data_IF_916710363017
#
_entry.id   IF_916710363017
#
_cell.length_a   1.000
_cell.length_b   1.000
_cell.length_c   1.000
_cell.angle_alpha   90.00
_cell.angle_beta   90.00
_cell.angle_gamma   90.00
#
_symmetry.space_group_name_H-M   'P 1'
#
loop_
_entity.id
_entity.type
_entity.pdbx_description
1 polymer ?
#
# COMPACT_ATOMS: atom_id res chain seq x y z
N UNK A 1 -17.74 46.72 -36.57
CA UNK A 1 -18.09 45.66 -35.48
C UNK A 1 -16.92 44.35 -35.58
N UNK A 2 -15.55 44.69 -35.20
CA UNK A 2 -14.82 43.98 -35.39
C UNK A 2 -13.91 43.24 -33.70
N UNK A 3 -14.41 44.22 -32.71
CA UNK A 3 -13.61 44.41 -31.28
C UNK A 3 -14.38 43.24 -30.84
N UNK A 4 -15.21 43.12 -30.52
CA UNK A 4 -16.45 42.10 -29.76
C UNK A 4 -15.22 40.29 -29.87
N UNK A 5 -15.23 39.92 -31.67
CA UNK A 5 -14.87 38.76 -31.73
C UNK A 5 -13.36 38.66 -31.26
N UNK A 6 -12.54 39.62 -31.15
CA UNK A 6 -10.92 39.08 -30.51
C UNK A 6 -11.22 39.08 -28.84
N UNK A 7 -12.13 39.45 -28.01
CA UNK A 7 -12.11 39.57 -27.07
C UNK A 7 -13.02 38.23 -26.62
N UNK A 8 -13.55 37.47 -27.44
CA UNK A 8 -14.08 36.21 -27.08
C UNK A 8 -13.05 35.17 -27.34
N UNK A 9 -12.39 35.16 -28.41
CA UNK A 9 -11.07 34.42 -28.40
C UNK A 9 -10.38 34.88 -27.51
N UNK A 10 -9.67 35.79 -26.83
CA UNK A 10 -8.94 35.99 -25.77
C UNK A 10 -9.41 35.00 -24.56
N UNK A 11 -10.19 35.08 -24.48
CA UNK A 11 -11.18 34.70 -23.08
C UNK A 11 -10.85 32.75 -23.04
N UNK A 12 -11.41 32.24 -24.29
CA UNK A 12 -11.44 31.21 -24.67
C UNK A 12 -10.18 30.21 -24.22
N UNK A 13 -9.08 31.04 -25.53
CA UNK A 13 -8.05 30.85 -24.91
C UNK A 13 -7.24 30.71 -23.89
N UNK A 14 -7.43 32.03 -22.77
CA UNK A 14 -6.92 31.75 -21.29
C UNK A 14 -7.74 31.04 -20.16
N UNK A 15 -8.98 30.83 -20.59
CA UNK A 15 -9.43 29.68 -20.06
C UNK A 15 -9.41 28.21 -20.03
N UNK A 16 -8.28 27.86 -21.31
CA UNK A 16 -8.10 26.55 -22.14
C UNK A 16 -6.29 26.16 -21.30
N UNK A 17 -6.27 27.43 -20.87
CA UNK A 17 -4.28 27.36 -20.67
C UNK A 17 -4.53 27.55 -19.11
N UNK A 18 -5.40 27.54 -18.35
CA UNK A 18 -6.01 26.94 -16.87
C UNK A 18 -6.19 25.85 -16.27
N UNK A 19 -6.33 24.91 -17.51
CA UNK A 19 -6.46 23.42 -17.07
C UNK A 19 -5.44 22.54 -17.78
N UNK A 20 -4.30 22.94 -17.47
CA UNK A 20 -3.31 22.06 -17.87
C UNK A 20 -2.07 21.98 -16.71
N UNK A 21 -2.62 22.39 -15.22
CA UNK A 21 -1.85 22.87 -13.99
C UNK A 21 -1.98 21.92 -13.39
N UNK A 22 -3.12 20.61 -13.05
CA UNK A 22 -3.61 19.77 -12.35
C UNK A 22 -2.81 18.48 -12.29
N UNK A 23 -1.86 18.13 -12.80
CA UNK A 23 -1.07 17.00 -12.68
C UNK A 23 -0.54 16.75 -11.55
N UNK A 24 -1.44 16.79 -10.25
CA UNK A 24 -0.69 15.70 -8.99
C UNK A 24 0.07 15.11 -9.35
N UNK A 25 0.96 14.89 -8.37
CA UNK A 25 2.46 13.71 -9.04
C UNK A 25 1.98 12.66 -7.89
N UNK A 26 1.95 11.90 -7.71
CA UNK A 26 1.30 10.58 -6.93
C UNK A 26 2.20 10.56 -5.90
N UNK A 27 1.68 10.62 -4.86
CA UNK A 27 2.71 10.76 -3.51
C UNK A 27 4.12 9.82 -3.45
N UNK A 28 5.11 10.00 -3.03
CA UNK A 28 6.46 9.58 -3.21
C UNK A 28 6.59 9.22 -1.68
N UNK A 29 7.62 8.21 -0.99
CA UNK A 29 8.09 8.17 0.05
C UNK A 29 9.04 9.36 0.94
N UNK A 30 9.67 10.07 -0.24
CA UNK A 30 10.66 11.06 0.41
C UNK A 30 9.20 12.47 0.69
N UNK A 31 8.45 12.38 0.94
CA UNK A 31 7.36 13.69 0.58
C UNK A 31 6.99 13.55 2.30
N UNK A 32 7.26 12.43 2.87
CA UNK A 32 7.22 11.62 4.25
C UNK A 32 8.84 12.04 5.11
N UNK A 33 9.37 12.44 4.54
CA UNK A 33 10.76 12.38 5.15
C UNK A 33 11.06 12.87 6.26
N UNK A 34 10.22 14.18 6.40
CA UNK A 34 10.04 15.01 7.54
C UNK A 34 9.05 14.71 8.89
N UNK A 35 7.92 13.34 8.00
CA UNK A 35 7.11 12.85 9.30
C UNK A 35 7.74 12.40 10.84
N UNK A 36 6.99 12.27 11.62
CA UNK A 36 7.15 11.21 12.78
C UNK A 36 6.25 10.70 13.95
N UNK A 37 6.22 9.78 14.50
CA UNK A 37 7.35 8.66 14.07
C UNK A 37 8.12 8.40 13.23
N UNK A 38 9.08 8.06 13.02
CA UNK A 38 9.98 7.63 12.42
C UNK A 38 9.77 6.04 11.96
N UNK A 39 9.49 5.59 11.19
CA UNK A 39 8.85 3.80 10.72
C UNK A 39 10.65 3.56 10.67
N UNK A 40 10.58 2.26 11.56
CA UNK A 40 11.78 1.23 11.20
C UNK A 40 10.96 0.04 11.52
N UNK A 41 11.12 -0.84 10.14
CA UNK A 41 10.37 -1.62 9.92
C UNK A 41 10.88 -3.45 11.18
N UNK A 42 11.88 -3.21 11.60
CA UNK A 42 12.93 -3.78 12.50
C UNK A 42 11.94 -3.88 13.80
N UNK A 43 11.71 -2.39 13.90
CA UNK A 43 11.51 -2.40 15.31
C UNK A 43 9.66 -2.31 15.70
N UNK A 44 8.98 -2.06 14.35
CA UNK A 44 7.74 -2.49 14.57
C UNK A 44 7.06 -3.40 14.35
N UNK A 45 7.52 -4.05 12.94
CA UNK A 45 7.45 -5.66 13.03
C UNK A 45 8.29 -6.72 13.60
N UNK A 46 8.80 -6.62 15.31
CA UNK A 46 9.17 -7.57 15.72
C UNK A 46 7.94 -8.08 17.23
N UNK A 47 7.81 -9.12 17.28
CA UNK A 47 6.88 -9.31 18.40
C UNK A 47 5.56 -9.76 17.94
N UNK A 48 4.80 -9.86 18.84
CA UNK A 48 3.10 -10.39 18.19
C UNK A 48 2.68 -8.62 17.85
N UNK A 49 1.67 -9.14 16.85
CA UNK A 49 0.76 -7.79 16.59
C UNK A 49 -0.50 -8.58 15.95
N UNK A 50 -1.62 -7.79 15.77
CA UNK A 50 -2.63 -7.79 15.30
C UNK A 50 -2.94 -7.14 14.43
N UNK A 51 -3.66 -7.23 13.17
CA UNK A 51 -4.18 -6.43 11.93
C UNK A 51 -5.45 -6.66 11.85
N UNK A 52 -6.25 -5.86 11.62
CA UNK A 52 -7.79 -5.85 11.62
C UNK A 52 -7.85 -5.24 10.22
N UNK A 53 -8.54 -6.16 9.05
CA UNK A 53 -8.77 -5.09 7.48
C UNK A 53 -10.02 -5.45 6.81
N UNK A 54 -10.13 -4.72 5.82
CA UNK A 54 -10.96 -4.98 5.12
C UNK A 54 -10.56 -5.20 3.31
N UNK A 55 -11.51 -5.58 2.33
CA UNK A 55 -11.78 -5.54 0.70
C UNK A 55 -12.30 -4.58 0.49
N UNK A 56 -11.92 -3.65 -0.17
CA UNK A 56 -13.00 -3.24 -1.08
C UNK A 56 -13.39 -3.08 -2.58
N UNK A 57 -14.34 -3.42 -3.27
CA UNK A 57 -14.22 -3.53 -4.66
C UNK A 57 -13.77 -1.97 -5.19
N UNK A 58 -13.81 -1.66 -6.64
CA UNK A 58 -13.67 -0.48 -7.04
C UNK A 58 -14.58 0.67 -6.93
N UNK A 59 -16.17 0.10 -6.67
CA UNK A 59 -17.19 0.65 -6.53
C UNK A 59 -16.94 1.59 -4.67
N UNK A 60 -16.00 0.72 -3.60
CA UNK A 60 -15.90 1.03 -2.50
C UNK A 60 -16.65 0.59 -1.59
N UNK A 61 -17.34 -0.58 -1.98
CA UNK A 61 -17.95 -1.52 -1.68
C UNK A 61 -17.21 -3.07 -0.54
N UNK A 62 -17.33 -2.79 0.76
CA UNK A 62 -16.66 -3.88 1.63
C UNK A 62 -17.33 -5.04 1.01
N UNK A 63 -15.77 -5.71 0.36
CA UNK A 63 -16.38 -7.55 -0.42
C UNK A 63 -16.11 -8.62 0.96
N UNK A 64 -15.06 -8.34 1.93
CA UNK A 64 -14.55 -9.14 2.78
C UNK A 64 -13.95 -8.46 3.74
N UNK A 65 -13.89 -9.06 5.19
CA UNK A 65 -13.44 -8.26 6.57
C UNK A 65 -12.16 -9.57 6.72
N UNK A 66 -11.39 -9.40 7.90
CA UNK A 66 -10.67 -10.19 7.97
C UNK A 66 -9.54 -9.75 9.37
N UNK A 67 -8.89 -10.53 9.85
CA UNK A 67 -8.46 -10.48 11.07
C UNK A 67 -7.04 -11.36 11.05
N UNK A 68 -5.19 -10.73 11.41
CA UNK A 68 -4.65 -11.40 11.49
C UNK A 68 -3.56 -10.76 12.31
N UNK A 69 -3.46 -12.68 12.82
CA UNK A 69 -2.57 -12.39 13.98
C UNK A 69 -0.70 -13.19 13.46
N UNK A 70 -0.09 -12.23 13.99
CA UNK A 70 1.12 -11.80 13.34
C UNK A 70 2.09 -12.41 14.63
N UNK A 71 3.04 -13.36 14.33
CA UNK A 71 4.45 -13.31 14.90
C UNK A 71 5.46 -13.07 13.99
N UNK A 72 6.20 -12.13 14.55
CA UNK A 72 7.26 -11.02 13.72
C UNK A 72 8.45 -11.54 14.55
N UNK A 73 9.44 -11.69 13.83
CA UNK A 73 11.41 -11.63 14.03
C UNK A 73 12.02 -11.37 13.02
N UNK A 74 13.43 -10.94 13.74
CA UNK A 74 14.44 -10.57 13.21
C UNK A 74 15.71 -10.94 13.38
N UNK A 75 16.58 -11.52 12.64
CA UNK A 75 17.82 -11.64 12.55
C UNK A 75 18.85 -11.13 11.77
N UNK A 76 19.69 -10.21 12.75
CA UNK A 76 20.38 -9.12 11.97
C UNK A 76 19.56 -8.16 10.79
N UNK A 77 19.24 -8.26 9.63
CA UNK A 77 18.83 -7.58 8.44
C UNK A 77 17.97 -8.72 7.69
N UNK A 78 17.38 -10.11 8.68
CA UNK A 78 16.70 -10.74 7.73
C UNK A 78 15.45 -10.83 9.16
N UNK A 79 14.26 -10.47 7.95
CA UNK A 79 13.18 -10.70 8.79
C UNK A 79 11.97 -11.76 8.62
N UNK A 80 11.48 -12.07 9.24
CA UNK A 80 10.17 -12.95 8.89
C UNK A 80 8.64 -12.70 9.45
N UNK A 81 8.05 -12.15 8.71
CA UNK A 81 6.05 -12.12 9.43
C UNK A 81 5.89 -13.51 9.04
N UNK A 82 5.75 -13.73 10.36
CA UNK A 82 4.61 -14.77 10.45
C UNK A 82 2.96 -14.50 10.50
N UNK A 83 1.81 -14.50 9.36
CA UNK A 83 0.72 -14.66 9.17
C UNK A 83 -0.13 -15.33 9.39
N UNK A 84 -1.20 -15.46 10.28
CA UNK A 84 -2.58 -16.21 10.34
C UNK A 84 -3.39 -15.48 10.17
N UNK A 85 -4.36 -15.33 8.90
CA UNK A 85 -5.56 -14.93 8.33
C UNK A 85 -6.33 -15.26 8.82
N UNK A 86 -7.42 -14.91 9.37
CA UNK A 86 -8.99 -15.32 9.69
C UNK A 86 -9.70 -14.19 8.71
N UNK A 87 -11.03 -14.90 8.04
CA UNK A 87 -11.74 -13.93 7.57
C UNK A 87 -13.12 -14.21 8.42
N UNK A 88 -13.96 -12.93 7.39
CA UNK A 88 -15.57 -13.04 7.79
C UNK A 88 -16.42 -13.83 7.72
N UNK A 89 -16.18 -14.68 6.02
CA UNK A 89 -16.62 -15.76 5.91
C UNK A 89 -16.31 -17.69 6.59
N UNK A 90 -14.98 -17.53 7.62
CA UNK A 90 -14.58 -18.53 8.26
C UNK A 90 -13.47 -19.28 7.58
N UNK A 91 -13.00 -18.53 6.47
CA UNK A 91 -11.71 -18.92 5.85
C UNK A 91 -10.24 -18.82 6.54
N UNK A 92 -9.65 -19.38 6.30
CA UNK A 92 -8.12 -19.24 7.31
C UNK A 92 -6.97 -19.47 6.17
N UNK A 93 -6.04 -18.52 6.05
CA UNK A 93 -5.39 -18.42 5.75
C UNK A 93 -4.24 -18.56 5.94
N UNK A 94 -2.72 -18.76 5.69
CA UNK A 94 -1.33 -18.55 6.33
C UNK A 94 -0.53 -17.59 4.81
N UNK A 95 0.09 -17.00 5.40
CA UNK A 95 1.73 -16.23 4.43
C UNK A 95 2.76 -16.00 5.47
N UNK A 96 3.66 -16.33 4.91
CA UNK A 96 5.10 -15.82 5.44
C UNK A 96 6.06 -14.99 4.52
N UNK A 97 6.07 -13.84 5.11
CA UNK A 97 6.80 -12.77 4.41
C UNK A 97 8.56 -12.85 5.02
N UNK A 98 9.18 -12.83 3.90
CA UNK A 98 10.68 -13.06 4.16
C UNK A 98 11.56 -11.72 3.48
N UNK A 99 12.14 -10.99 5.00
CA UNK A 99 12.03 -9.89 4.25
C UNK A 99 13.64 -9.45 4.52
N UNK A 100 14.12 -8.53 3.73
CA UNK A 100 15.35 -8.13 4.01
C UNK A 100 16.01 -6.80 3.86
N UNK A 101 16.38 -6.31 5.14
CA UNK A 101 16.54 -4.44 5.12
C UNK A 101 18.09 -4.87 4.65
N UNK A 102 17.94 -3.77 3.88
CA UNK A 102 19.08 -3.38 2.67
C UNK A 102 19.66 -2.11 2.66
N UNK A 103 19.11 -1.45 3.97
CA UNK A 103 19.54 -0.04 5.04
C UNK A 103 19.26 1.18 3.91
N UNK A 104 19.22 2.11 4.29
CA UNK A 104 18.71 3.44 3.61
C UNK A 104 17.12 3.70 3.28
N UNK A 105 16.47 2.86 4.64
CA UNK A 105 14.84 2.93 4.38
C UNK A 105 14.81 1.77 3.15
N UNK A 106 15.24 1.18 2.72
CA UNK A 106 15.18 0.14 1.86
C UNK A 106 14.86 -1.20 2.25
N UNK A 107 13.65 -1.91 1.67
CA UNK A 107 13.80 -3.13 1.97
C UNK A 107 13.53 -4.04 0.78
N UNK A 108 13.55 -5.41 0.87
CA UNK A 108 12.99 -6.33 -0.40
C UNK A 108 12.04 -7.62 0.52
N UNK A 109 11.52 -8.28 -0.48
CA UNK A 109 11.20 -9.34 0.55
C UNK A 109 10.18 -10.22 -0.56
N UNK A 110 10.23 -11.75 0.21
CA UNK A 110 9.03 -12.27 -0.79
C UNK A 110 8.23 -13.46 0.12
N UNK A 111 7.16 -13.79 -0.29
CA UNK A 111 6.12 -14.49 0.05
C UNK A 111 5.81 -15.94 -1.32
N UNK A 112 5.21 -16.93 -0.55
CA UNK A 112 4.90 -18.03 -1.27
C UNK A 112 4.25 -18.01 -2.95
N UNK A 113 3.17 -16.90 -1.95
CA UNK A 113 2.30 -16.13 -3.40
C UNK A 113 2.69 -14.46 -3.99
N UNK A 114 3.92 -14.64 -3.81
CA UNK A 114 4.14 -12.88 -4.02
C UNK A 114 5.33 -13.68 -5.25
N UNK A 115 5.05 -13.24 -6.82
CA UNK A 115 5.41 -13.28 -8.13
C UNK A 115 6.77 -12.26 -8.02
N UNK A 116 8.19 -13.12 -7.78
CA UNK A 116 9.32 -12.56 -8.07
C UNK A 116 9.71 -11.94 -6.20
N UNK A 117 10.09 -10.90 -6.31
CA UNK A 117 10.59 -10.17 -5.19
C UNK A 117 9.53 -9.02 -5.19
N UNK A 118 9.06 -8.42 -3.96
CA UNK A 118 8.40 -7.24 -3.58
C UNK A 118 9.58 -6.16 -3.17
N UNK A 119 9.15 -4.63 -3.23
CA UNK A 119 10.35 -3.54 -2.71
C UNK A 119 9.79 -2.72 -2.18
N UNK A 120 10.46 -2.21 -1.35
CA UNK A 120 10.12 -1.37 -0.13
C UNK A 120 11.11 0.12 -0.14
N UNK A 121 10.36 1.17 0.19
CA UNK A 121 11.27 2.44 0.47
C UNK A 121 10.09 2.79 1.44
N UNK A 122 11.09 3.05 2.69
CA UNK A 122 10.45 3.91 3.96
C UNK A 122 10.98 4.69 4.17
N UNK A 123 10.40 6.37 4.58
CA UNK A 123 10.86 7.43 4.92
C UNK A 123 9.96 8.40 6.01
N UNK A 124 11.12 8.73 6.71
CA UNK A 124 9.49 9.23 7.80
C UNK A 124 8.44 8.35 8.72
N UNK A 125 7.59 8.55 8.33
CA UNK A 125 6.78 7.52 9.67
C UNK A 125 5.96 6.54 7.88
N UNK A 126 5.78 6.56 6.89
CA UNK A 126 5.95 6.17 5.34
C UNK A 126 6.52 5.10 4.94
N UNK A 127 5.84 3.97 4.84
CA UNK A 127 6.30 3.01 3.73
C UNK A 127 5.38 2.80 2.78
N UNK A 128 6.15 2.59 1.36
CA UNK A 128 5.53 2.61 0.04
C UNK A 128 6.01 0.97 0.28
N UNK A 129 4.90 -0.28 -0.13
CA UNK A 129 5.57 -1.31 -0.69
C UNK A 129 4.98 -2.12 -1.72
N UNK A 130 5.72 -2.93 -2.65
CA UNK A 130 5.26 -2.75 -4.03
C UNK A 130 5.44 -4.44 -4.21
N UNK A 131 4.41 -5.09 -4.87
CA UNK A 131 4.63 -6.26 -5.00
C UNK A 131 3.78 -6.92 -6.45
N UNK A 132 3.45 -8.25 -6.81
CA UNK A 132 2.82 -8.59 -7.58
C UNK A 132 2.22 -9.96 -6.82
N UNK A 133 1.08 -10.28 -6.21
CA UNK A 133 0.18 -11.39 -5.80
C UNK A 133 -0.29 -12.48 -6.74
N UNK A 134 0.20 -13.77 -6.81
CA UNK A 134 -0.36 -14.86 -7.70
C UNK A 134 -1.67 -14.84 -6.95
N UNK A 135 -2.87 -14.49 -7.06
CA UNK A 135 -4.21 -14.76 -6.22
C UNK A 135 -4.98 -15.85 -6.55
N UNK A 136 -5.28 -16.89 -6.03
CA UNK A 136 -6.17 -18.10 -6.92
C UNK A 136 -7.70 -17.63 -6.62
N UNK A 137 -8.17 -17.33 -7.72
CA UNK A 137 -9.50 -17.39 -8.24
C UNK A 137 -9.93 -18.04 -8.73
N UNK A 138 -10.76 -18.22 -8.11
CA UNK A 138 -11.41 -20.30 -8.53
C UNK A 138 -10.82 -21.19 -8.77
N UNK A 139 -10.16 -21.42 -10.14
CA UNK A 139 -9.43 -22.81 -10.88
C UNK A 139 -8.13 -21.68 -11.45
N UNK A 140 -8.53 -20.14 -11.31
CA UNK A 140 -7.40 -19.65 -12.01
C UNK A 140 -6.16 -19.21 -11.09
N UNK A 141 -5.01 -18.61 -11.43
CA UNK A 141 -3.76 -18.41 -10.78
C UNK A 141 -4.34 -16.58 -11.67
N UNK A 142 -4.46 -15.77 -11.12
CA UNK A 142 -4.57 -14.50 -11.25
C UNK A 142 -3.44 -13.20 -10.50
N UNK A 143 -2.88 -13.02 -11.84
CA UNK A 143 -1.12 -11.62 -10.97
C UNK A 143 -2.34 -10.75 -10.73
N UNK A 144 -1.92 -10.01 -9.29
CA UNK A 144 -2.36 -8.56 -9.42
C UNK A 144 -1.46 -7.67 -8.96
N UNK A 145 -1.22 -6.28 -8.91
CA UNK A 145 -0.58 -5.18 -8.78
C UNK A 145 -0.85 -4.87 -7.76
N UNK A 146 -0.23 -5.12 -6.16
CA UNK A 146 -0.57 -3.83 -5.14
C UNK A 146 0.76 -2.82 -5.11
N UNK A 147 0.07 -1.64 -5.01
CA UNK A 147 1.04 -0.17 -4.24
C UNK A 147 0.46 -0.04 -2.90
N UNK A 148 1.18 -0.69 -1.91
CA UNK A 148 0.91 -0.33 -0.56
C UNK A 148 0.73 0.60 0.17
N UNK A 149 1.08 1.47 1.11
CA UNK A 149 1.23 2.53 1.78
C UNK A 149 1.18 1.91 3.35
N UNK A 150 1.85 2.20 4.06
CA UNK A 150 1.84 2.17 5.26
C UNK A 150 2.34 3.30 6.00
N UNK A 151 1.54 3.91 7.15
CA UNK A 151 1.94 5.02 8.12
C UNK A 151 1.83 4.95 9.21
N UNK A 152 2.90 4.39 10.16
CA UNK A 152 3.38 4.69 11.80
C UNK A 152 2.32 5.99 12.12
N UNK A 153 1.50 5.72 13.28
CA UNK A 153 0.60 6.64 13.24
C UNK A 153 1.03 7.43 15.18
N UNK A 154 1.54 6.23 15.49
CA UNK A 154 2.38 6.70 17.03
C UNK A 154 2.96 4.76 17.28
N UNK A 155 3.37 4.63 18.37
CA UNK A 155 4.66 3.50 18.54
C UNK A 155 3.88 2.03 18.25
N UNK A 156 2.14 2.16 18.80
CA UNK A 156 1.81 0.85 18.87
C UNK A 156 0.63 0.88 17.50
N UNK A 157 0.19 1.86 16.61
CA UNK A 157 -0.54 1.72 15.52
C UNK A 157 -0.25 1.77 14.23
N UNK A 158 -0.52 1.26 13.11
CA UNK A 158 0.01 1.35 12.02
C UNK A 158 -0.51 1.33 10.92
N UNK A 159 -1.20 2.52 10.16
CA UNK A 159 -2.20 2.26 9.06
C UNK A 159 -1.56 1.84 7.67
N UNK A 160 -2.57 1.06 7.40
CA UNK A 160 -2.34 0.99 5.84
C UNK A 160 -3.47 0.61 4.74
N UNK A 161 -2.80 1.30 4.01
CA UNK A 161 -4.02 1.20 2.30
C UNK A 161 -3.17 0.54 0.93
N UNK A 162 -3.49 -0.52 0.41
CA UNK A 162 -3.42 -0.78 -0.60
C UNK A 162 -3.85 -1.01 -1.69
N UNK A 163 -3.69 -0.14 -2.61
CA UNK A 163 -4.36 -0.30 -4.03
C UNK A 163 -4.41 -1.32 -4.91
N UNK A 164 -4.83 -2.03 -5.25
CA UNK A 164 -5.01 -3.20 -6.65
C UNK A 164 -5.10 -3.19 -7.66
N UNK A 165 -4.58 -3.49 -8.45
CA UNK A 165 -4.85 -3.38 -10.06
C UNK A 165 -4.45 -4.03 -10.69
N UNK A 166 -4.70 -4.47 -11.68
CA UNK A 166 -4.50 -5.24 -13.01
C UNK A 166 -4.16 -4.65 -14.41
N UNK A 167 -3.34 -4.79 -15.43
CA UNK A 167 -2.87 -4.39 -16.56
C UNK A 167 -2.92 -2.86 -16.31
N UNK A 168 -3.00 -1.95 -15.05
CA UNK A 168 -3.67 -0.64 -14.79
C UNK A 168 -4.50 -0.57 -14.53
N UNK A 169 -5.33 -1.31 -14.63
CA UNK A 169 -6.63 -1.28 -14.20
C UNK A 169 -7.18 -1.09 -12.68
N UNK A 170 -7.74 -0.05 -11.97
CA UNK A 170 -7.92 -0.19 -10.71
C UNK A 170 -8.78 -1.23 -10.45
N UNK A 171 -8.38 -2.56 -9.44
CA UNK A 171 -9.73 -3.49 -9.01
C UNK A 171 -10.55 -3.10 -7.43
N UNK A 172 -9.76 -2.40 -6.57
CA UNK A 172 -10.16 -2.11 -5.54
C UNK A 172 -9.09 -1.87 -4.46
N UNK A 173 -9.57 -1.93 -3.47
CA UNK A 173 -8.42 -1.69 -2.49
C UNK A 173 -8.42 -2.75 -0.95
N UNK A 174 -6.93 -3.04 -0.26
CA UNK A 174 -7.13 -3.44 0.94
C UNK A 174 -6.79 -2.38 1.96
N UNK A 175 -7.52 -2.40 3.02
CA UNK A 175 -6.92 -0.95 4.43
C UNK A 175 -6.87 -2.07 5.74
N UNK A 176 -5.65 -1.77 6.11
CA UNK A 176 -5.47 -2.42 7.37
C UNK A 176 -5.39 -1.38 8.56
N UNK A 177 -5.48 -1.86 9.68
CA UNK A 177 -5.01 -1.19 11.01
C UNK A 177 -4.30 -2.37 11.61
N UNK A 178 -2.52 -2.36 11.97
CA UNK A 178 -1.89 -3.02 12.40
C UNK A 178 -1.58 -2.25 13.89
N UNK A 179 -2.14 -3.51 15.25
CA UNK A 179 -1.78 -3.04 16.40
C UNK A 179 -0.64 -4.02 17.04
N UNK A 180 0.36 -3.41 18.13
CA UNK A 180 1.05 -3.89 18.90
C UNK A 180 0.26 -4.57 20.15
N UNK A 181 0.56 -5.21 20.90
CA UNK A 181 0.11 -4.97 22.62
C UNK A 181 -0.07 -3.84 23.26
#
# INVERSE_FOLDING_TARGET
MTTFASVRRALVLGAAALMLGACASAPTPADYAGEAPKLDLRSYFNGPLTAHGLFTDRSGKVVRRFTVKMNCSWNGNQGTLDEDFTYSDGKKEKRVWRLTDLGNGRYSGRADDVVGEAAGVAAGNALNWRYTLALKVDERIVNVQFDDWMYLMDERVMLNKAAMSKFGIYLGEVTLAFTKP
#
